data_IF_448921931526
#
_entry.id   IF_448921931526
#
_cell.length_a   1.000
_cell.length_b   1.000
_cell.length_c   1.000
_cell.angle_alpha   90.00
_cell.angle_beta   90.00
_cell.angle_gamma   90.00
#
_symmetry.space_group_name_H-M   'P 1'
#
loop_
_entity.id
_entity.type
_entity.pdbx_description
1 polymer ?
#
# COMPACT_ATOMS: atom_id res chain seq x y z
N UNK A 1 -5.11 -6.46 15.72
CA UNK A 1 -5.89 -5.37 14.29
C UNK A 1 -5.66 -6.59 13.45
N UNK A 2 -6.92 -7.40 12.87
CA UNK A 2 -6.60 -8.13 11.98
C UNK A 2 -7.26 -7.59 10.48
N UNK A 3 -6.30 -7.32 9.67
CA UNK A 3 -6.61 -6.14 9.04
C UNK A 3 -7.23 -6.79 7.52
N UNK A 4 -6.79 -8.13 7.43
CA UNK A 4 -7.28 -8.98 6.12
C UNK A 4 -8.17 -10.05 6.63
N UNK A 5 -9.33 -10.89 6.71
CA UNK A 5 -10.00 -11.90 6.39
C UNK A 5 -9.37 -12.59 5.02
N UNK A 6 -7.98 -12.72 5.04
CA UNK A 6 -7.17 -14.06 4.08
C UNK A 6 -7.32 -15.55 4.90
N UNK A 7 -7.87 -16.32 3.71
CA UNK A 7 -7.83 -17.50 4.54
C UNK A 7 -6.13 -17.90 4.65
N UNK A 8 -6.28 -18.29 6.21
CA UNK A 8 -4.68 -18.83 6.60
C UNK A 8 -3.52 -19.04 4.82
N UNK A 9 -4.25 -20.13 4.18
CA UNK A 9 -3.28 -20.54 3.69
C UNK A 9 -3.14 -19.97 2.07
N UNK A 10 -3.59 -18.99 1.70
CA UNK A 10 -3.10 -17.70 0.95
C UNK A 10 -2.38 -16.93 1.44
N UNK A 11 -2.18 -16.05 2.61
CA UNK A 11 -1.73 -15.49 3.39
C UNK A 11 -0.10 -15.84 3.30
N UNK A 12 -0.17 -17.43 3.75
CA UNK A 12 0.92 -18.37 4.15
C UNK A 12 2.07 -18.07 2.82
N UNK A 13 1.29 -18.63 1.31
CA UNK A 13 1.69 -18.64 0.45
C UNK A 13 2.13 -17.55 -0.24
N UNK A 14 1.30 -16.47 -0.18
CA UNK A 14 1.77 -15.16 -0.42
C UNK A 14 3.76 -14.42 0.13
N UNK A 15 3.37 -14.97 1.17
CA UNK A 15 4.63 -14.90 2.42
C UNK A 15 5.97 -15.73 1.84
N UNK A 16 5.49 -16.93 1.45
CA UNK A 16 5.91 -17.73 1.47
C UNK A 16 6.65 -17.42 0.12
N UNK A 17 5.91 -16.99 -0.74
CA UNK A 17 5.99 -16.74 -2.18
C UNK A 17 6.07 -17.61 -3.34
N UNK A 18 5.32 -18.63 -3.19
CA UNK A 18 4.60 -19.59 -3.98
C UNK A 18 3.15 -19.04 -4.15
N UNK A 19 3.35 -18.29 -5.14
CA UNK A 19 2.59 -16.92 -6.35
C UNK A 19 1.68 -17.77 -6.81
N UNK A 20 1.77 -19.09 -7.84
CA UNK A 20 0.78 -20.24 -8.23
C UNK A 20 -0.21 -20.68 -7.45
N UNK A 21 0.15 -21.28 -5.83
CA UNK A 21 -0.57 -21.61 -5.09
C UNK A 21 -1.68 -20.77 -4.82
N UNK A 22 -1.19 -19.85 -4.75
CA UNK A 22 -2.37 -18.40 -4.26
C UNK A 22 -3.01 -18.07 -5.02
N UNK A 23 -2.74 -17.42 -6.24
CA UNK A 23 -3.48 -17.60 -7.51
C UNK A 23 -4.82 -18.57 -7.73
N UNK A 24 -4.13 -19.47 -7.55
CA UNK A 24 -5.24 -21.11 -7.82
C UNK A 24 -6.13 -20.87 -6.46
N UNK A 25 -5.96 -20.81 -5.26
CA UNK A 25 -6.63 -20.99 -4.14
C UNK A 25 -7.61 -19.25 -3.92
N UNK A 26 -7.03 -18.48 -4.51
CA UNK A 26 -8.04 -17.49 -4.89
C UNK A 26 -8.80 -17.47 -6.16
N UNK A 27 -8.49 -18.05 -7.32
CA UNK A 27 -9.47 -18.48 -8.06
C UNK A 27 -10.56 -19.46 -7.60
N UNK A 28 -10.39 -20.09 -7.08
CA UNK A 28 -11.34 -21.15 -5.44
C UNK A 28 -12.14 -20.65 -5.27
N UNK A 29 -11.56 -19.23 -4.33
CA UNK A 29 -12.40 -18.78 -3.12
C UNK A 29 -13.72 -18.14 -4.59
N UNK A 30 -13.02 -16.69 -5.38
CA UNK A 30 -13.82 -16.32 -6.44
C UNK A 30 -14.72 -17.28 -6.98
N UNK A 31 -14.37 -18.57 -7.50
CA UNK A 31 -15.30 -19.75 -8.39
C UNK A 31 -16.71 -19.95 -6.91
N UNK A 32 -16.37 -19.85 -5.65
CA UNK A 32 -17.29 -20.07 -4.35
C UNK A 32 -17.92 -19.05 -4.49
N UNK A 33 -17.76 -17.83 -4.20
CA UNK A 33 -18.02 -16.66 -4.39
C UNK A 33 -17.86 -15.56 -5.33
N UNK A 34 -19.02 -15.35 -6.21
CA UNK A 34 -18.35 -14.20 -7.33
C UNK A 34 -18.37 -12.86 -6.94
N UNK A 35 -18.71 -12.86 -5.75
CA UNK A 35 -18.92 -11.18 -5.22
C UNK A 35 -18.11 -10.85 -4.19
N UNK A 36 -16.97 -12.41 -3.71
CA UNK A 36 -15.74 -11.77 -3.14
C UNK A 36 -14.82 -10.90 -3.47
N UNK A 37 -14.99 -9.74 -3.63
CA UNK A 37 -14.09 -8.66 -4.11
C UNK A 37 -12.71 -8.56 -3.07
N UNK A 38 -12.54 -9.14 -2.20
CA UNK A 38 -11.17 -9.21 -1.23
C UNK A 38 -10.55 -10.63 -2.19
N UNK A 39 -10.99 -11.56 -2.77
CA UNK A 39 -10.52 -12.60 -3.58
C UNK A 39 -10.04 -11.55 -5.09
N UNK A 40 -10.56 -10.77 -5.38
CA UNK A 40 -10.84 -10.41 -6.67
C UNK A 40 -9.21 -9.24 -6.18
N UNK A 41 -9.21 -8.63 -5.20
CA UNK A 41 -8.59 -7.42 -4.52
C UNK A 41 -7.06 -8.44 -4.43
N UNK A 42 -7.14 -9.51 -3.69
CA UNK A 42 -5.99 -10.34 -3.82
C UNK A 42 -5.56 -10.89 -4.44
N UNK A 43 -6.52 -11.42 -5.54
CA UNK A 43 -5.65 -12.10 -6.63
C UNK A 43 -4.88 -11.43 -7.46
N UNK A 44 -5.53 -9.89 -7.48
CA UNK A 44 -4.81 -8.54 -8.58
C UNK A 44 -3.55 -8.36 -8.05
N UNK A 45 -3.44 -8.35 -6.77
CA UNK A 45 -2.03 -8.56 -6.16
C UNK A 45 -1.02 -10.07 -6.57
N UNK A 46 -1.37 -10.57 -6.61
CA UNK A 46 -0.81 -11.89 -6.78
C UNK A 46 -0.78 -12.29 -8.42
N UNK A 47 -1.17 -11.80 -9.15
CA UNK A 47 -1.37 -11.65 -10.68
C UNK A 47 -0.06 -10.38 -10.87
N UNK A 48 -0.30 -8.86 -10.42
CA UNK A 48 0.93 -8.09 -10.26
C UNK A 48 2.35 -8.53 -10.21
N UNK A 49 2.59 -9.99 -9.05
CA UNK A 49 3.62 -10.53 -8.41
C UNK A 49 4.22 -11.09 -9.03
N UNK A 50 3.12 -11.62 -10.28
CA UNK A 50 3.50 -12.72 -11.79
C UNK A 50 4.26 -11.43 -12.46
N UNK A 51 4.00 -10.53 -12.44
CA UNK A 51 4.10 -9.90 -13.84
C UNK A 51 2.95 -9.84 -14.98
N UNK A 52 1.79 -10.68 -14.57
CA UNK A 52 0.57 -10.68 -15.72
C UNK A 52 -0.21 -9.20 -14.91
N UNK A 53 0.46 -8.02 -15.74
CA UNK A 53 -0.41 -7.07 -15.09
C UNK A 53 -1.56 -6.80 -16.11
N UNK A 54 -2.13 -6.85 -16.78
CA UNK A 54 -3.28 -6.56 -17.50
C UNK A 54 -4.65 -7.58 -16.58
N UNK A 55 -4.34 -9.21 -16.45
CA UNK A 55 -5.01 -9.60 -15.23
C UNK A 55 -5.20 -8.93 -14.19
N UNK A 56 -4.23 -8.29 -13.61
CA UNK A 56 -4.23 -7.63 -12.16
C UNK A 56 -5.14 -6.27 -12.40
N UNK A 57 -5.23 -5.41 -13.42
CA UNK A 57 -5.69 -4.38 -13.32
C UNK A 57 -7.02 -5.60 -13.83
N UNK A 58 -7.47 -6.14 -14.15
CA UNK A 58 -9.09 -6.71 -14.71
C UNK A 58 -9.97 -7.06 -13.54
N UNK A 59 -8.88 -7.79 -12.46
CA UNK A 59 -8.99 -7.96 -11.02
C UNK A 59 -9.10 -6.89 -10.32
N UNK A 60 -8.44 -6.16 -9.89
CA UNK A 60 -8.44 -4.38 -9.09
C UNK A 60 -10.11 -4.00 -9.58
N UNK A 61 -10.20 -3.73 -11.33
CA UNK A 61 -11.35 -3.10 -11.56
C UNK A 61 -12.71 -4.29 -10.90
N UNK A 62 -12.68 -5.47 -11.12
CA UNK A 62 -13.70 -6.33 -11.04
C UNK A 62 -14.06 -6.08 -8.99
N UNK A 63 -13.07 -6.70 -8.30
CA UNK A 63 -13.05 -5.38 -7.08
C UNK A 63 -13.96 -4.62 -6.48
N UNK A 64 -13.13 -3.54 -7.13
CA UNK A 64 -13.74 -1.88 -7.05
C UNK A 64 -15.45 -1.81 -7.83
N UNK A 65 -15.61 -2.54 -8.61
CA UNK A 65 -16.66 -3.07 -9.58
C UNK A 65 -18.06 -3.52 -8.31
N UNK A 66 -17.44 -4.11 -7.46
CA UNK A 66 -18.53 -5.16 -6.33
C UNK A 66 -18.15 -3.75 -5.25
N UNK A 67 -17.29 -3.76 -4.86
CA UNK A 67 -17.30 -2.94 -3.33
C UNK A 67 -16.03 -1.97 -3.42
N UNK A 68 -16.29 -0.44 -3.81
CA UNK A 68 -15.26 0.29 -3.52
C UNK A 68 -14.51 0.38 -2.30
N UNK A 69 -12.81 -0.09 -1.88
CA UNK A 69 -12.33 -0.26 -0.73
C UNK A 69 -10.62 -0.01 -1.24
N UNK A 70 -10.21 0.42 0.37
CA UNK A 70 -8.51 0.65 0.03
C UNK A 70 -7.89 -0.53 -0.31
N UNK A 71 -8.18 -2.13 -0.79
CA UNK A 71 -7.41 -2.69 -1.27
C UNK A 71 -7.74 -3.18 -2.62
N UNK A 72 -8.88 -2.95 -2.88
CA UNK A 72 -8.98 -2.86 -4.11
C UNK A 72 -8.28 -1.77 -5.04
N UNK A 73 -8.47 -0.23 -4.27
CA UNK A 73 -7.55 0.82 -4.57
C UNK A 73 -5.95 0.83 -4.88
N UNK A 74 -5.83 0.27 -3.94
CA UNK A 74 -4.34 -0.04 -3.77
C UNK A 74 -3.82 -1.76 -4.85
N UNK A 75 -4.12 -2.04 -5.20
CA UNK A 75 -4.21 -3.05 -5.88
C UNK A 75 -4.08 -2.80 -7.42
N UNK A 76 -5.23 -1.96 -7.63
CA UNK A 76 -5.58 -1.13 -8.86
C UNK A 76 -3.91 -0.46 -9.01
N UNK A 77 -3.51 0.39 -8.26
CA UNK A 77 -2.42 1.41 -8.29
C UNK A 77 -1.21 0.42 -8.68
N UNK A 78 -0.70 -0.76 -8.19
CA UNK A 78 0.44 -1.32 -8.08
C UNK A 78 0.26 -1.96 -9.23
N UNK A 79 -1.05 -2.80 -9.86
CA UNK A 79 -1.22 -3.43 -11.20
C UNK A 79 -0.71 -2.15 -12.00
N UNK A 80 -0.90 -0.98 -12.07
CA UNK A 80 -0.59 -0.04 -13.09
C UNK A 80 0.50 0.50 -13.19
N UNK A 81 1.30 0.49 -11.65
CA UNK A 81 2.59 0.84 -11.54
C UNK A 81 3.62 -0.17 -12.52
N UNK A 82 3.33 -1.65 -12.42
CA UNK A 82 3.53 -2.64 -13.20
C UNK A 82 3.77 -2.39 -14.88
N UNK A 83 2.67 -1.66 -15.10
CA UNK A 83 2.30 -1.31 -16.81
C UNK A 83 2.66 0.14 -17.02
N UNK A 84 3.44 0.22 -16.39
CA UNK A 84 4.24 2.05 -16.39
C UNK A 84 3.34 3.00 -16.45
N UNK A 85 2.02 2.56 -16.01
CA UNK A 85 1.00 3.61 -16.00
C UNK A 85 1.00 4.53 -15.18
N UNK A 86 1.84 5.57 -14.43
CA UNK A 86 2.20 5.83 -12.79
C UNK A 86 1.11 6.70 -13.05
N UNK A 87 0.42 7.59 -13.60
CA UNK A 87 -0.31 8.65 -13.29
C UNK A 87 -1.73 8.20 -13.40
N UNK A 88 -2.04 6.88 -13.55
CA UNK A 88 -3.47 6.22 -13.43
C UNK A 88 -3.29 5.56 -12.03
N UNK A 89 -1.90 4.95 -11.84
CA UNK A 89 -1.60 4.32 -10.45
C UNK A 89 -1.70 5.54 -9.34
N UNK A 90 -1.28 6.63 -9.37
CA UNK A 90 -1.37 7.93 -8.47
C UNK A 90 -2.96 8.05 -8.22
N UNK A 91 -3.94 8.12 -9.35
CA UNK A 91 -5.70 8.36 -9.00
C UNK A 91 -5.75 7.37 -8.08
N UNK A 92 -5.50 6.28 -8.29
CA UNK A 92 -6.00 4.93 -8.01
C UNK A 92 -5.20 4.86 -6.01
N UNK A 93 -4.53 5.57 -5.94
CA UNK A 93 -3.79 5.64 -4.72
C UNK A 93 -4.23 6.78 -4.17
N UNK A 94 -4.87 7.86 -4.82
CA UNK A 94 -5.35 8.84 -3.95
C UNK A 94 -6.81 8.73 -3.49
N UNK A 95 -7.58 7.73 -4.41
CA UNK A 95 -8.92 7.34 -4.31
C UNK A 95 -8.51 5.75 -2.93
N UNK A 96 -7.69 5.69 -2.46
CA UNK A 96 -7.20 4.64 -1.53
C UNK A 96 -7.08 5.56 -0.01
N UNK A 97 -6.86 6.96 0.02
CA UNK A 97 -6.92 7.74 0.90
C UNK A 97 -8.19 8.05 1.38
N UNK A 98 -9.46 7.82 0.39
CA UNK A 98 -10.90 7.92 1.10
C UNK A 98 -10.97 6.80 2.47
N UNK A 99 -10.65 5.65 2.23
CA UNK A 99 -10.35 4.65 3.37
C UNK A 99 -9.73 4.37 4.28
N UNK A 100 -8.41 5.12 4.39
CA UNK A 100 -7.89 5.14 5.59
C UNK A 100 -8.36 6.38 7.15
N UNK A 101 -9.07 6.52 6.80
CA UNK A 101 -9.83 7.42 8.43
C UNK A 101 -8.96 7.74 9.27
N UNK A 102 -8.72 8.14 10.42
CA UNK A 102 -7.78 8.68 11.41
C UNK A 102 -6.42 7.34 11.49
N UNK A 103 -6.63 6.55 10.63
CA UNK A 103 -5.62 5.27 11.15
C UNK A 103 -4.15 5.53 10.47
N UNK A 104 -3.48 6.18 11.29
CA UNK A 104 -2.05 6.62 10.93
C UNK A 104 -1.24 5.39 10.74
N UNK A 105 -1.68 4.06 10.67
CA UNK A 105 -0.69 3.17 10.14
C UNK A 105 -0.90 2.68 8.55
N UNK A 106 -2.36 2.55 8.41
CA UNK A 106 -3.31 2.62 6.85
C UNK A 106 -2.22 4.13 6.26
N UNK A 107 -2.36 5.38 6.79
CA UNK A 107 -2.19 6.44 6.06
C UNK A 107 -0.52 6.24 6.03
N UNK A 108 0.33 5.95 6.59
CA UNK A 108 1.61 5.26 6.67
C UNK A 108 2.02 4.59 5.07
N UNK A 109 1.28 3.63 5.39
CA UNK A 109 1.15 2.83 4.57
C UNK A 109 1.05 3.00 2.79
N UNK A 110 0.10 3.78 2.96
CA UNK A 110 -0.35 4.63 1.69
C UNK A 110 0.71 5.25 0.83
N UNK A 111 1.08 6.28 1.96
CA UNK A 111 2.41 7.53 1.15
C UNK A 111 3.67 7.00 1.38
N UNK A 112 4.03 5.23 1.81
CA UNK A 112 5.02 4.49 1.81
C UNK A 112 4.91 4.26 0.14
N UNK A 113 3.86 3.22 -0.02
CA UNK A 113 3.61 2.82 -1.72
C UNK A 113 3.52 3.84 -2.23
N UNK A 114 3.10 5.02 -2.61
CA UNK A 114 3.18 5.98 -3.40
C UNK A 114 4.80 6.90 -3.65
N UNK A 115 5.27 6.87 -2.56
CA UNK A 115 6.81 7.08 -2.35
C UNK A 115 7.66 6.11 -2.92
N UNK A 116 7.36 4.91 -3.18
CA UNK A 116 8.15 3.66 -3.98
C UNK A 116 7.16 3.65 -5.68
N UNK A 117 6.64 4.05 -5.76
CA UNK A 117 5.81 4.07 -6.69
C UNK A 117 6.49 5.28 -8.05
N UNK A 118 6.26 6.32 -7.13
CA UNK A 118 7.12 7.84 -7.63
C UNK A 118 8.37 7.76 -8.02
N UNK A 119 8.94 6.82 -7.27
CA UNK A 119 10.80 6.19 -7.16
C UNK A 119 10.56 5.32 -8.38
N UNK A 120 10.00 4.16 -8.46
CA UNK A 120 10.20 3.50 -9.64
C UNK A 120 9.62 4.64 -11.02
N UNK A 121 8.81 5.54 -10.92
CA UNK A 121 8.31 6.12 -11.94
C UNK A 121 9.65 7.41 -12.39
N UNK A 122 11.00 7.17 -11.59
CA UNK A 122 11.54 8.64 -11.93
C UNK A 122 11.47 9.78 -11.99
N UNK A 123 10.67 9.76 -10.87
CA UNK A 123 9.49 11.83 -10.48
C UNK A 123 10.36 11.74 -8.86
N UNK A 124 11.51 11.35 -8.71
CA UNK A 124 12.37 11.71 -7.35
C UNK A 124 11.95 13.09 -6.58
N UNK A 125 11.86 13.91 -6.82
CA UNK A 125 11.34 15.38 -6.24
C UNK A 125 9.89 14.69 -5.83
N UNK A 126 8.51 14.13 -6.23
CA UNK A 126 7.74 14.28 -5.65
C UNK A 126 7.69 12.71 -4.63
N UNK A 127 8.86 11.97 -4.67
CA UNK A 127 8.80 10.87 -4.19
C UNK A 127 10.01 10.94 -2.52
N UNK A 128 10.32 12.09 -2.60
CA UNK A 128 10.99 12.81 -1.53
C UNK A 128 9.94 13.18 -0.87
N UNK A 129 9.22 14.47 -1.81
CA UNK A 129 7.84 15.07 -0.77
C UNK A 129 7.34 13.83 0.43
N UNK A 130 6.86 12.65 -0.22
CA UNK A 130 6.06 11.63 0.40
C UNK A 130 6.67 11.49 1.46
N UNK A 131 8.15 10.65 1.31
CA UNK A 131 8.89 10.64 2.55
C UNK A 131 9.44 11.55 3.43
N UNK A 132 9.16 13.27 3.25
CA UNK A 132 9.18 13.98 4.07
C UNK A 132 7.80 14.28 5.05
N UNK A 133 6.66 13.68 4.05
CA UNK A 133 5.38 13.44 4.98
C UNK A 133 4.91 12.23 5.74
N UNK A 134 5.70 11.17 5.35
CA UNK A 134 5.74 10.26 6.28
C UNK A 134 6.70 10.32 7.75
N UNK A 135 7.69 11.71 7.42
CA UNK A 135 8.54 11.64 8.74
C UNK A 135 7.81 13.06 9.66
N UNK A 136 6.83 13.64 9.39
CA UNK A 136 5.90 14.42 10.10
C UNK A 136 4.76 14.10 10.74
N UNK A 137 4.39 12.66 9.99
CA UNK A 137 2.88 11.85 10.30
C UNK A 137 3.61 11.24 11.90
N UNK A 138 4.96 11.02 12.30
CA UNK A 138 5.23 10.48 13.53
C UNK A 138 4.88 11.39 14.74
N UNK A 139 4.22 11.18 15.39
CA UNK A 139 3.91 12.00 16.81
C UNK A 139 4.95 11.14 17.94
N UNK A 140 5.59 12.30 17.88
CA UNK A 140 7.12 11.92 18.52
C UNK A 140 7.44 11.17 20.00
N UNK A 141 7.93 10.27 20.55
CA UNK A 141 8.15 9.51 21.47
C UNK A 141 7.32 10.48 22.74
N UNK A 142 6.24 10.31 23.32
CA UNK A 142 5.58 10.49 24.32
C UNK A 142 6.76 11.52 25.22
N UNK A 143 6.33 12.41 25.69
CA UNK A 143 6.78 13.72 26.67
C UNK A 143 7.90 13.28 27.36
N UNK A 144 8.56 14.13 27.36
CA UNK A 144 9.32 14.71 28.66
C UNK A 144 9.88 15.78 28.73
N UNK A 145 8.48 16.99 28.28
CA UNK A 145 8.62 18.44 28.85
C UNK A 145 7.76 18.42 30.46
N UNK A 146 8.80 17.43 30.80
CA UNK A 146 9.07 17.91 32.75
C UNK A 146 10.59 18.70 32.94
N UNK A 147 10.29 19.91 32.85
CA UNK A 147 11.20 21.28 32.98
C UNK A 147 12.06 21.23 33.97
N UNK A 148 13.50 21.92 33.62
CA UNK A 148 14.91 21.99 34.46
C UNK A 148 15.86 20.67 33.71
N UNK A 149 15.93 20.87 32.44
CA UNK A 149 18.09 20.87 32.10
C UNK A 149 18.65 21.54 31.09
N UNK A 150 19.02 22.76 31.59
CA UNK A 150 20.08 23.26 30.72
C UNK A 150 19.92 23.31 28.72
N UNK A 151 20.19 24.84 28.68
CA UNK A 151 20.21 24.94 26.80
C UNK A 151 21.72 24.77 26.46
N UNK A 152 22.76 24.44 26.90
CA UNK A 152 23.93 23.86 26.76
C UNK A 152 24.23 22.39 25.74
N UNK A 153 23.14 21.54 25.97
CA UNK A 153 23.60 20.78 24.80
C UNK A 153 22.69 20.42 23.75
N UNK A 154 22.10 21.07 23.23
CA UNK A 154 21.42 21.06 21.87
C UNK A 154 22.44 21.69 20.83
N UNK A 155 23.10 20.81 20.51
CA UNK A 155 23.55 20.47 18.93
C UNK A 155 23.14 19.96 17.84
N UNK A 156 22.99 21.06 16.97
CA UNK A 156 22.18 21.11 15.34
C UNK A 156 23.05 19.82 15.03
N UNK A 157 22.88 19.03 14.52
CA UNK A 157 23.80 18.34 13.74
C UNK A 157 22.66 17.79 12.11
N UNK A 158 21.98 19.13 11.21
CA UNK A 158 22.00 19.27 10.15
C UNK A 158 22.76 20.52 9.32
N UNK A 159 23.82 20.14 8.86
CA UNK A 159 24.38 21.02 7.64
C UNK A 159 26.03 20.35 7.80
N UNK A 160 26.48 20.00 6.73
CA UNK A 160 27.83 20.41 6.25
C UNK A 160 28.83 19.20 6.51
N UNK A 161 29.50 18.45 6.51
CA UNK A 161 30.59 17.49 5.38
C UNK A 161 30.21 16.22 4.76
#
# INVERSE_FOLDING_TARGET
>A
MQILTINTTVRDACISGDLPTADRLLTQDIGANGDDYNSYANRSFVKARLSDWDCAIDDALKSISIQPSLVGCISKGIALCGKRQFQDAMKAFDLAFMFVDADLNKTRLLLLIKAIALFNANQHEEAILRVQELGTTCPNADLCADTDCDPSHIRLIYMSK
#
